data_IF_708164183560
#
_entry.id   IF_708164183560
#
_cell.length_a   1.000
_cell.length_b   1.000
_cell.length_c   1.000
_cell.angle_alpha   90.00
_cell.angle_beta   90.00
_cell.angle_gamma   90.00
#
_symmetry.space_group_name_H-M   'P 1'
#
loop_
_entity.id
_entity.type
_entity.pdbx_description
1 polymer ?
#
# COMPACT_ATOMS: atom_id res chain seq x y z
N UNK A 1 15.45 30.50 5.91
CA UNK A 1 15.89 28.84 6.20
C UNK A 1 14.86 28.59 6.83
N UNK A 2 14.87 28.81 8.34
CA UNK A 2 14.10 28.15 9.69
C UNK A 2 12.69 27.93 9.22
N UNK A 3 11.89 29.44 8.82
CA UNK A 3 10.46 29.47 8.72
C UNK A 3 10.25 28.14 7.14
N UNK A 4 10.74 28.11 6.09
CA UNK A 4 11.01 27.22 5.13
C UNK A 4 10.98 26.24 5.80
N UNK A 5 11.85 25.71 6.47
CA UNK A 5 12.16 24.25 6.72
C UNK A 5 10.79 23.64 7.70
N UNK A 6 10.26 24.80 8.31
CA UNK A 6 9.08 24.78 9.66
C UNK A 6 8.01 24.28 8.70
N UNK A 7 7.98 25.02 7.50
CA UNK A 7 6.18 24.74 6.70
C UNK A 7 6.80 23.58 5.77
N UNK A 8 7.88 23.49 5.39
CA UNK A 8 8.38 22.02 4.68
C UNK A 8 8.05 20.93 5.86
N UNK A 9 8.36 21.20 6.68
CA UNK A 9 7.84 19.42 7.99
C UNK A 9 7.05 19.60 8.26
N UNK A 10 5.56 20.91 8.19
CA UNK A 10 4.41 20.54 8.46
C UNK A 10 3.76 20.11 7.52
N UNK A 11 3.92 20.61 6.15
CA UNK A 11 3.45 20.01 4.66
C UNK A 11 3.89 18.34 4.82
N UNK A 12 4.78 18.14 5.15
CA UNK A 12 5.30 16.59 4.80
C UNK A 12 4.29 15.76 5.68
N UNK A 13 4.49 16.29 7.48
CA UNK A 13 3.74 15.75 8.58
C UNK A 13 1.98 15.95 8.02
N UNK A 14 1.12 16.77 7.11
CA UNK A 14 -0.08 16.32 6.82
C UNK A 14 -0.26 15.97 5.65
N UNK A 15 0.72 15.80 4.63
CA UNK A 15 0.39 14.58 3.49
C UNK A 15 0.42 13.22 3.80
N UNK A 16 0.71 12.66 5.37
CA UNK A 16 0.45 11.41 5.77
C UNK A 16 -0.96 11.23 6.30
N UNK A 17 -1.98 12.57 6.20
CA UNK A 17 -2.77 12.22 6.75
C UNK A 17 -4.24 11.86 5.53
N UNK A 18 -4.13 12.02 4.59
CA UNK A 18 -5.04 12.10 3.62
C UNK A 18 -5.58 10.68 3.32
N UNK A 19 -4.37 9.57 2.77
CA UNK A 19 -5.23 8.60 3.06
C UNK A 19 -4.01 7.35 3.94
N UNK A 20 -3.91 8.02 5.33
CA UNK A 20 -2.75 6.98 6.11
C UNK A 20 -2.02 6.44 6.38
N UNK A 21 -1.40 6.57 5.11
CA UNK A 21 -0.38 5.20 5.06
C UNK A 21 -0.66 3.87 3.87
N UNK A 22 -2.41 3.75 3.96
CA UNK A 22 -2.66 2.67 3.57
C UNK A 22 -2.42 2.63 2.08
N UNK A 23 -2.42 1.07 2.00
CA UNK A 23 -2.03 0.52 0.40
C UNK A 23 -3.33 0.47 -0.46
N UNK A 24 -3.25 0.74 -1.35
CA UNK A 24 -4.65 0.82 -2.37
C UNK A 24 -3.72 0.18 -3.87
N UNK A 25 -4.78 -0.12 -5.15
CA UNK A 25 -4.44 -0.62 -6.35
C UNK A 25 -3.65 0.17 -6.81
N UNK A 26 -3.17 1.23 -6.21
CA UNK A 26 -1.88 2.18 -7.24
C UNK A 26 -0.66 1.49 -6.74
N UNK A 27 -0.26 1.01 -6.13
CA UNK A 27 0.83 0.03 -5.60
C UNK A 27 1.52 -0.76 -7.13
N UNK A 28 0.72 -1.41 -7.06
CA UNK A 28 0.22 -2.40 -8.36
C UNK A 28 0.42 -2.09 -9.73
N UNK A 29 -0.24 -1.27 -9.73
CA UNK A 29 -0.10 -0.81 -11.41
C UNK A 29 0.31 0.56 -11.42
N UNK A 30 0.41 1.15 -10.37
CA UNK A 30 1.33 2.91 -10.63
C UNK A 30 2.37 2.54 -10.37
N UNK A 31 3.11 2.35 -9.27
CA UNK A 31 4.02 2.15 -8.61
C UNK A 31 5.36 0.94 -8.69
N UNK A 32 4.34 -0.08 -8.62
CA UNK A 32 5.25 -1.45 -9.21
C UNK A 32 5.99 -1.34 -10.70
N UNK A 33 5.50 -0.95 -11.89
CA UNK A 33 6.26 -0.69 -12.84
C UNK A 33 7.55 -0.45 -12.75
N UNK A 34 7.82 1.15 -12.78
CA UNK A 34 8.89 2.04 -12.66
C UNK A 34 9.83 1.08 -11.28
N UNK A 35 9.50 0.52 -10.30
CA UNK A 35 9.97 0.06 -9.16
C UNK A 35 11.04 -1.24 -9.56
N UNK A 36 10.08 -2.32 -10.40
CA UNK A 36 10.53 -3.53 -10.58
C UNK A 36 11.63 -3.34 -11.65
N UNK A 37 11.37 -2.10 -12.59
CA UNK A 37 12.59 -2.04 -13.71
C UNK A 37 13.76 -1.64 -12.91
N UNK A 38 13.60 -0.53 -11.96
CA UNK A 38 14.85 0.18 -11.34
C UNK A 38 15.10 -0.51 -10.30
N UNK A 39 14.50 -0.81 -9.49
CA UNK A 39 14.73 -1.86 -7.92
C UNK A 39 14.09 -2.87 -8.22
N UNK A 40 14.98 -4.12 -8.88
CA UNK A 40 13.91 -5.58 -8.76
C UNK A 40 13.95 -6.00 -7.65
N UNK A 41 14.87 -5.79 -6.17
CA UNK A 41 14.41 -6.21 -5.24
C UNK A 41 13.34 -5.51 -4.14
N UNK A 42 13.11 -4.33 -4.35
CA UNK A 42 12.04 -3.54 -4.23
C UNK A 42 10.96 -3.97 -4.57
N UNK A 43 10.83 -4.41 -5.98
CA UNK A 43 9.52 -4.79 -6.70
C UNK A 43 9.10 -5.99 -6.34
N UNK A 44 10.20 -6.69 -5.73
CA UNK A 44 10.26 -8.07 -5.39
C UNK A 44 9.03 -8.12 -4.16
N UNK A 45 9.66 -6.95 -3.26
CA UNK A 45 9.28 -7.29 -2.03
C UNK A 45 7.56 -6.63 -2.01
N UNK A 46 7.47 -5.77 -2.95
CA UNK A 46 5.66 -5.48 -3.17
C UNK A 46 4.86 -6.34 -3.33
N UNK A 47 5.63 -7.46 -4.65
CA UNK A 47 4.99 -8.70 -4.67
C UNK A 47 4.71 -9.32 -3.60
N UNK A 48 5.78 -9.76 -2.77
CA UNK A 48 5.16 -10.41 -1.48
C UNK A 48 4.94 -9.99 -0.38
N UNK A 49 4.50 -8.96 -0.25
CA UNK A 49 3.34 -7.92 0.53
C UNK A 49 1.76 -8.79 0.22
N UNK A 50 1.65 -8.84 -0.92
CA UNK A 50 0.37 -9.61 -1.55
C UNK A 50 0.23 -10.75 -1.31
N UNK A 51 1.16 -11.71 -1.21
CA UNK A 51 1.12 -12.78 -0.90
C UNK A 51 1.26 -12.81 0.98
N UNK A 52 1.97 -12.03 1.51
CA UNK A 52 1.78 -12.26 2.94
C UNK A 52 0.41 -12.01 3.36
N UNK A 53 -0.70 -10.84 2.67
CA UNK A 53 -1.89 -10.92 3.01
C UNK A 53 -2.92 -11.76 2.54
N UNK A 54 -2.35 -12.63 1.53
CA UNK A 54 -3.25 -13.72 0.97
C UNK A 54 -4.12 -14.39 1.52
N UNK A 55 -3.77 -14.93 2.99
CA UNK A 55 -4.43 -15.06 3.88
C UNK A 55 -6.28 -14.60 4.52
N UNK A 56 -5.75 -13.12 4.62
CA UNK A 56 -6.70 -12.01 5.07
C UNK A 56 -7.41 -11.72 4.31
N UNK A 57 -6.67 -11.45 2.78
CA UNK A 57 -8.18 -11.59 1.28
C UNK A 57 -8.63 -12.96 1.30
N UNK A 58 -8.38 -13.91 1.22
CA UNK A 58 -9.32 -15.13 1.47
C UNK A 58 -10.28 -14.94 2.09
N UNK A 59 -10.04 -14.79 3.78
CA UNK A 59 -11.12 -14.45 4.80
C UNK A 59 -12.32 -13.34 4.19
N UNK A 60 -11.51 -12.37 3.44
CA UNK A 60 -12.49 -11.62 3.41
C UNK A 60 -13.82 -11.89 2.43
N UNK A 61 -13.20 -12.94 1.30
CA UNK A 61 -13.78 -13.17 0.06
C UNK A 61 -15.12 -14.09 0.49
N UNK A 62 -14.36 -14.72 1.45
CA UNK A 62 -15.36 -15.97 2.64
C UNK A 62 -17.01 -15.25 2.87
N UNK A 63 -16.18 -14.32 3.48
CA UNK A 63 -17.34 -13.38 4.15
C UNK A 63 -18.22 -12.69 3.11
N UNK A 64 -17.67 -12.49 2.55
CA UNK A 64 -18.30 -11.26 1.69
C UNK A 64 -19.17 -12.50 0.46
N UNK A 65 -19.45 -13.95 0.60
CA UNK A 65 -19.89 -14.69 0.06
C UNK A 65 -19.20 -15.02 -1.59
N UNK A 66 -17.77 -14.84 -2.05
CA UNK A 66 -16.98 -15.55 -2.89
C UNK A 66 -16.01 -16.39 -2.44
N UNK A 67 -15.75 -17.21 -3.76
CA UNK A 67 -14.77 -17.94 -3.85
C UNK A 67 -13.69 -17.23 -4.37
N UNK A 68 -12.20 -17.91 -3.70
CA UNK A 68 -11.05 -17.04 -4.27
C UNK A 68 -10.64 -16.07 -2.96
N UNK A 69 -9.85 -14.85 -3.33
CA UNK A 69 -9.48 -14.01 -2.71
C UNK A 69 -9.89 -12.45 -3.41
N UNK A 70 -10.36 -11.64 -1.93
CA UNK A 70 -10.63 -10.26 -2.51
C UNK A 70 -9.92 -9.77 -1.76
N UNK A 71 -8.96 -8.64 -2.20
CA UNK A 71 -7.94 -7.73 -1.51
C UNK A 71 -9.19 -6.57 -0.81
N UNK A 72 -8.47 -6.04 0.17
CA UNK A 72 -9.28 -4.98 0.51
C UNK A 72 -9.07 -3.50 -0.40
N UNK A 73 -10.24 -2.71 -0.57
CA UNK A 73 -9.88 -1.69 -1.46
C UNK A 73 -8.89 -0.41 -1.13
N UNK A 74 -8.70 -0.73 0.55
CA UNK A 74 -7.82 -0.01 1.16
C UNK A 74 -7.25 -1.21 2.52
N UNK A 75 -5.58 -1.27 2.12
CA UNK A 75 -5.35 -2.08 3.19
C UNK A 75 -3.83 -1.90 3.88
N UNK A 76 -3.99 -2.04 4.96
CA UNK A 76 -2.79 -1.91 6.06
C UNK A 76 -2.05 -2.49 6.42
N UNK A 77 -1.37 -2.81 7.74
CA UNK A 77 -0.43 -3.91 8.41
C UNK A 77 -1.05 -5.25 8.10
N UNK A 78 -2.20 -5.49 8.61
CA UNK A 78 -2.44 -6.81 8.68
C UNK A 78 -3.70 -6.96 7.18
N UNK A 79 -3.41 -6.65 6.08
CA UNK A 79 -4.04 -6.96 5.07
C UNK A 79 -5.66 -7.02 4.93
N UNK A 80 -6.34 -5.97 5.84
CA UNK A 80 -7.83 -5.80 6.05
C UNK A 80 -7.73 -4.15 5.76
#
# INVERSE_FOLDING_TARGET
MFVTLFHLMLYVLFAYQDYLGHIFWDQDIWMFPPIALLYPDLGRLIVETRTRTLAAAKILARESGFDGARYPWESAFTGT
#
